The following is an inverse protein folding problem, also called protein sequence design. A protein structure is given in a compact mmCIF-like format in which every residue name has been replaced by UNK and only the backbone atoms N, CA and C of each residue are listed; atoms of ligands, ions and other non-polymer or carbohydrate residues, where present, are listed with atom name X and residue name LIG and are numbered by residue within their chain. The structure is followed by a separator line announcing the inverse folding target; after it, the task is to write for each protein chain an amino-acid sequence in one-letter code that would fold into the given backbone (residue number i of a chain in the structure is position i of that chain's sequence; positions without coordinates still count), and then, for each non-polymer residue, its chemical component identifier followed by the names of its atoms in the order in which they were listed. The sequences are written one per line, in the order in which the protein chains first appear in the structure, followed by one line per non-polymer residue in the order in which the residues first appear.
data_IF_978151094848
#
_entry.id   IF_978151094848
#
_cell.length_a   1.000
_cell.length_b   1.000
_cell.length_c   1.000
_cell.angle_alpha   90.00
_cell.angle_beta   90.00
_cell.angle_gamma   90.00
#
_symmetry.space_group_name_H-M   'P 1'
#
loop_
_entity.id
_entity.type
_entity.pdbx_description
1 polymer ?
#
# COMPACT_ATOMS: atom_id res chain seq x y z
N UNK A 1 -12.87 -12.65 -2.22
CA UNK A 1 -13.13 -11.96 -2.87
C UNK A 1 -11.80 -11.27 -3.23
N UNK A 2 -11.63 -11.26 -4.11
CA UNK A 2 -9.91 -10.58 -4.49
C UNK A 2 -9.49 -8.90 -4.30
N UNK A 3 -8.95 -9.54 -2.90
CA UNK A 3 -8.51 -8.01 -2.42
C UNK A 3 -7.50 -7.41 -3.46
N UNK A 4 -7.73 -5.52 -4.00
CA UNK A 4 -7.03 -4.53 -4.69
C UNK A 4 -6.01 -4.38 -4.10
N UNK A 5 -4.83 -4.34 -4.99
CA UNK A 5 -3.32 -3.67 -4.52
C UNK A 5 -3.60 -2.37 -4.01
N UNK A 6 -2.97 -1.89 -3.57
CA UNK A 6 -2.55 -0.53 -3.04
C UNK A 6 -1.33 0.31 -3.75
N UNK A 7 -1.99 1.68 -3.95
CA UNK A 7 -1.31 2.97 -4.46
C UNK A 7 -0.46 3.24 -3.24
N UNK A 8 0.89 3.56 -3.61
CA UNK A 8 1.45 4.46 -2.42
C UNK A 8 1.41 5.55 -1.84
N UNK A 9 -0.07 6.15 -2.57
CA UNK A 9 -0.55 7.78 -2.01
C UNK A 9 -1.81 6.59 -0.20
N UNK A 10 -2.41 5.06 -0.96
CA UNK A 10 -3.05 4.77 0.01
C UNK A 10 -2.57 4.06 1.05
N UNK A 11 -1.01 3.66 1.31
CA UNK A 11 -0.60 3.29 2.41
C UNK A 11 0.53 4.41 2.86
N UNK A 12 0.99 5.13 2.18
CA UNK A 12 1.01 6.40 2.96
C UNK A 12 0.19 6.83 4.12
N UNK A 13 -0.84 7.70 3.71
CA UNK A 13 -2.36 7.44 4.67
C UNK A 13 -2.53 6.59 5.18
N UNK A 14 -2.36 4.91 5.30
CA UNK A 14 -2.78 4.15 6.21
C UNK A 14 -1.43 4.24 7.30
N UNK A 15 -0.17 4.51 6.90
CA UNK A 15 0.83 4.36 7.87
C UNK A 15 1.20 6.01 8.35
N UNK A 16 0.69 6.78 8.08
CA UNK A 16 0.55 8.23 8.89
C UNK A 16 1.79 8.78 8.02
N UNK A 17 2.24 8.16 6.78
CA UNK A 17 3.41 8.77 6.40
C UNK A 17 3.71 9.45 5.60
N UNK A 18 4.77 10.11 4.79
CA UNK A 18 4.63 10.74 3.47
C UNK A 18 4.63 9.72 2.19
N UNK A 19 4.36 9.94 1.09
CA UNK A 19 4.41 9.58 -0.28
C UNK A 19 6.08 9.01 -0.14
N UNK A 20 6.98 9.68 -0.25
CA UNK A 20 8.13 9.24 -0.59
C UNK A 20 8.80 8.76 0.27
N UNK A 21 8.69 8.67 1.92
CA UNK A 21 8.75 7.72 2.66
C UNK A 21 8.42 5.90 2.14
N UNK A 22 7.10 6.02 1.30
CA UNK A 22 6.88 4.98 1.13
C UNK A 22 7.66 4.00 -0.44
N UNK A 23 7.89 5.62 -1.13
CA UNK A 23 8.62 5.18 -2.19
C UNK A 23 9.99 4.58 -2.27
N UNK A 24 11.04 5.37 -0.98
CA UNK A 24 11.84 5.10 -0.63
C UNK A 24 11.97 3.49 -0.27
N UNK A 25 10.69 2.89 0.57
CA UNK A 25 10.82 1.43 1.17
C UNK A 25 10.85 0.83 0.50
N UNK A 26 10.19 0.80 -1.01
CA UNK A 26 10.28 0.14 -2.44
C UNK A 26 11.37 0.14 -2.66
N UNK A 27 12.04 1.28 -3.00
CA UNK A 27 13.51 1.57 -3.74
C UNK A 27 14.50 0.63 -2.78
N UNK A 28 14.51 0.75 -1.46
CA UNK A 28 14.91 -0.25 -0.63
C UNK A 28 14.89 -1.54 -0.98
N UNK A 29 13.93 -2.28 -1.00
CA UNK A 29 13.50 -3.40 -0.85
C UNK A 29 12.87 -3.68 0.46
N UNK A 30 12.45 -2.74 1.69
CA UNK A 30 12.04 -2.86 2.95
C UNK A 30 10.18 -2.89 2.37
N UNK A 31 9.73 -2.89 1.49
CA UNK A 31 8.43 -3.14 1.18
C UNK A 31 7.84 -3.41 0.09
N UNK A 32 7.84 -4.67 -0.26
CA UNK A 32 7.53 -5.41 -1.45
C UNK A 32 6.37 -4.75 -2.66
N UNK A 33 6.56 -4.55 -4.13
CA UNK A 33 5.68 -4.04 -4.54
C UNK A 33 5.94 -4.28 -6.54
N UNK A 34 4.66 -4.60 -7.13
CA UNK A 34 4.89 -4.80 -8.40
C UNK A 34 5.11 -3.20 -8.89
N UNK A 35 5.05 -3.06 -10.11
CA UNK A 35 5.39 -1.26 -11.28
C UNK A 35 4.48 -1.76 -12.09
N UNK A 36 3.33 -1.05 -12.14
CA UNK A 36 2.78 -0.75 -13.66
C UNK A 36 3.76 -0.03 -15.07
N UNK A 37 2.74 -0.90 -16.51
CA UNK A 37 3.50 -0.51 -17.41
C UNK A 37 3.70 1.48 -17.18
N UNK A 38 3.08 1.72 -16.97
CA UNK A 38 3.10 3.44 -16.52
C UNK A 38 3.80 3.88 -15.52
N UNK A 39 4.48 2.62 -14.77
CA UNK A 39 5.51 3.21 -13.89
C UNK A 39 5.14 3.30 -11.97
N UNK A 40 3.62 3.24 -11.90
CA UNK A 40 2.94 3.85 -10.83
C UNK A 40 3.22 1.79 -9.85
N UNK A 41 3.41 2.35 -8.44
CA UNK A 41 3.80 1.32 -7.70
C UNK A 41 2.39 0.88 -7.21
N UNK A 42 2.40 -0.13 -6.92
CA UNK A 42 0.98 -1.22 -6.33
C UNK A 42 1.79 -2.45 -5.56
N UNK A 43 1.03 -2.33 -4.29
CA UNK A 43 1.72 -2.89 -2.80
C UNK A 43 0.19 -3.68 -2.79
N UNK A 44 0.85 -4.70 -2.73
CA UNK A 44 -0.39 -6.17 -2.26
C UNK A 44 -0.73 -5.83 -1.36
N UNK A 45 -1.89 -6.37 -0.69
CA UNK A 45 -2.53 -6.28 0.87
C UNK A 45 -1.41 -7.18 1.98
N UNK A 46 -1.55 -8.63 0.75
CA UNK A 46 -0.36 -9.28 1.94
C UNK A 46 0.93 -8.99 2.43
N UNK A 47 1.80 -8.21 1.47
CA UNK A 47 2.68 -7.32 1.72
C UNK A 47 2.80 -6.43 2.48
N UNK A 48 1.58 -5.60 2.14
CA UNK A 48 1.33 -4.80 3.41
C UNK A 48 1.47 -4.79 4.53
N UNK A 49 0.21 -6.07 5.03
CA UNK A 49 0.85 -6.87 6.27
C UNK A 49 1.42 -7.19 6.93
N UNK A 50 2.59 -8.08 5.93
CA UNK A 50 3.65 -8.25 6.30
C UNK A 50 4.80 -7.42 6.73
N UNK A 51 4.48 -6.43 6.24
CA UNK A 51 5.34 -4.92 6.40
C UNK A 51 5.20 -4.50 7.56
N UNK A 52 3.88 -4.06 7.91
CA UNK A 52 3.54 -3.90 9.17
C UNK A 52 3.89 -4.10 10.23
N UNK A 53 3.56 -5.93 10.02
CA UNK A 53 4.23 -6.86 11.38
C UNK A 53 5.24 -6.48 11.48
N UNK A 54 6.33 -6.58 10.64
CA UNK A 54 8.14 -6.44 11.01
C UNK A 54 8.28 -5.36 11.21
N UNK A 55 7.98 -4.41 10.72
CA UNK A 55 8.44 -3.30 11.49
C UNK A 55 7.94 -2.57 12.53
N UNK A 56 6.76 -3.40 13.39
CA UNK A 56 6.00 -2.77 14.07
C UNK A 56 5.18 -1.17 14.26
N UNK A 57 4.63 -1.30 12.77
CA UNK A 57 3.94 0.13 12.45
C UNK A 57 2.76 -0.09 13.56
N UNK A 58 2.76 1.12 14.12
CA UNK A 58 1.47 1.43 14.20
C UNK A 58 0.28 2.03 13.60
N UNK A 59 -0.75 1.29 13.38
CA UNK A 59 -1.51 1.55 12.54
C UNK A 59 -3.26 1.68 13.24
N UNK A 60 -3.40 2.82 13.23
CA UNK A 60 -5.17 2.83 13.90
C UNK A 60 -6.09 1.66 13.92
N UNK A 61 -6.47 1.34 14.99
CA UNK A 61 -7.05 -0.25 15.00
C UNK A 61 -8.08 -0.55 14.21
N UNK A 62 -8.22 -1.38 13.64
CA UNK A 62 -9.35 -1.93 12.59
C UNK A 62 -8.93 -1.59 11.23
N UNK A 63 -8.28 -0.89 10.60
CA UNK A 63 -7.92 -0.72 9.68
C UNK A 63 -7.03 -1.57 8.38
N UNK A 64 -6.29 -2.63 9.14
CA UNK A 64 -6.11 -3.80 8.80
C UNK A 64 -5.78 -4.88 9.66
N UNK A 65 -6.55 -5.45 9.25
CA UNK A 65 -6.84 -7.21 9.49
C UNK A 65 -6.94 -7.82 8.01
N UNK A 66 -6.53 -9.24 8.20
CA UNK A 66 -6.84 -9.78 6.90
C UNK A 66 -8.48 -9.75 5.99
N UNK A 67 -8.70 -9.68 7.10
CA UNK A 67 -10.52 -9.46 6.73
C UNK A 67 -11.54 -7.66 6.76
N UNK A 68 -10.13 -6.63 6.88
CA UNK A 68 -10.67 -5.04 7.29
C UNK A 68 -9.90 -4.21 6.49
N UNK A 69 -9.41 -4.70 5.64
CA UNK A 69 -8.65 -3.97 4.47
C UNK A 69 -9.83 -3.33 3.87
N UNK A 70 -10.34 -1.62 4.44
CA UNK A 70 -11.37 -0.76 4.06
C UNK A 70 -10.81 -0.30 2.93
N UNK A 71 -10.86 -0.43 1.63
CA UNK A 71 -10.50 0.04 0.51
C UNK A 71 -10.91 1.45 0.82
N UNK A 72 -9.82 2.37 1.13
CA UNK A 72 -9.66 3.54 0.59
C UNK A 72 -10.20 4.15 -0.97
N UNK A 73 -11.34 3.68 -1.12
CA UNK A 73 -12.10 4.28 -2.86
C UNK A 73 -11.42 5.86 -3.16
N UNK A 74 -10.69 6.06 -3.51
CA UNK A 74 -10.01 7.12 -3.90
C UNK A 74 -9.17 7.31 -5.12
N UNK A 75 -9.14 5.92 -6.03
CA UNK A 75 -8.34 5.82 -7.03
C UNK A 75 -8.99 6.54 -8.25
N UNK A 76 -9.32 7.58 -8.56
CA UNK A 76 -9.19 7.99 -10.07
C UNK A 76 -8.15 7.66 -10.44
N UNK A 77 -7.93 6.32 -11.22
CA UNK A 77 -7.17 6.15 -11.90
C UNK A 77 -7.35 5.91 -13.51
N UNK A 78 -7.48 6.99 -14.51
CA UNK A 78 -7.79 7.40 -15.67
C UNK A 78 -6.62 6.11 -16.55
N UNK A 79 -7.56 5.08 -16.62
CA UNK A 79 -6.32 4.05 -17.55
C UNK A 79 -6.36 4.87 -19.11
N UNK A 80 -5.25 5.23 -19.38
CA UNK A 80 -5.35 6.02 -20.72
C UNK A 80 -4.51 5.05 -21.55
N UNK A 81 -5.65 4.58 -22.50
CA UNK A 81 -5.65 3.77 -23.28
C UNK A 81 -4.15 4.09 -24.44
#
# INVERSE_FOLDING_TARGET
MAKKALSTNQVAQLCGVHRTTIINWVKEGKLRAYVTAGGHRRILPEEMVRFVESYRIPIPEGKLTEKSLLIIDNDEEAIIC
#
